data_IF_177350288408
#
_entry.id   IF_177350288408
#
_cell.length_a   1.000
_cell.length_b   1.000
_cell.length_c   1.000
_cell.angle_alpha   90.00
_cell.angle_beta   90.00
_cell.angle_gamma   90.00
#
_symmetry.space_group_name_H-M   'P 1'
#
loop_
_entity.id
_entity.type
_entity.pdbx_description
1 polymer ?
#
# COMPACT_ATOMS: atom_id res chain seq x y z
N UNK A 1 0.14 15.61 -10.95
CA UNK A 1 0.21 13.96 -11.54
C UNK A 1 -1.67 13.67 -11.97
N UNK A 2 -2.13 13.38 -13.26
CA UNK A 2 -3.60 12.74 -13.22
C UNK A 2 -3.96 12.44 -11.85
N UNK A 3 -5.48 12.73 -11.46
CA UNK A 3 -6.48 12.03 -10.77
C UNK A 3 -6.43 10.89 -10.74
N UNK A 4 -6.78 10.84 -12.23
CA UNK A 4 -7.14 8.92 -12.41
C UNK A 4 -5.88 8.06 -12.48
N UNK A 5 -4.36 8.34 -12.21
CA UNK A 5 -3.28 7.94 -12.04
C UNK A 5 -3.35 7.68 -10.13
N UNK A 6 -3.38 9.01 -9.73
CA UNK A 6 -3.29 8.53 -8.08
C UNK A 6 -4.22 7.85 -7.61
N UNK A 7 -5.21 7.85 -7.90
CA UNK A 7 -6.33 6.41 -7.71
C UNK A 7 -5.73 5.26 -7.79
N UNK A 8 -5.57 4.66 -9.32
CA UNK A 8 -4.59 3.92 -9.68
C UNK A 8 -3.49 2.99 -8.70
N UNK A 9 -2.72 4.08 -8.12
CA UNK A 9 -1.15 4.10 -7.83
C UNK A 9 -2.04 3.75 -6.07
N UNK A 10 -2.41 4.31 -5.42
CA UNK A 10 -3.48 4.04 -4.36
C UNK A 10 -3.67 3.03 -4.32
N UNK A 11 -4.77 2.31 -5.26
CA UNK A 11 -5.38 0.55 -5.25
C UNK A 11 -3.90 -0.09 -5.20
N UNK A 12 -3.22 0.02 -6.23
CA UNK A 12 -1.88 -0.66 -6.34
C UNK A 12 -1.00 -0.89 -5.00
N UNK A 13 -0.45 0.16 -3.72
CA UNK A 13 -0.17 0.34 -3.17
C UNK A 13 -0.93 -0.37 -2.21
N UNK A 14 -2.59 -0.29 -1.82
CA UNK A 14 -2.83 -1.02 -0.79
C UNK A 14 -3.03 -2.58 -0.99
N UNK A 15 -3.24 -2.99 -2.16
CA UNK A 15 -3.20 -4.48 -2.64
C UNK A 15 -1.96 -5.15 -2.41
N UNK A 16 -0.80 -4.06 -2.25
CA UNK A 16 0.25 -4.83 -2.05
C UNK A 16 0.76 -4.65 -0.12
N UNK A 17 0.09 -3.96 0.24
CA UNK A 17 0.00 -3.96 1.95
C UNK A 17 -0.76 -4.76 2.09
N UNK A 18 -1.67 -5.10 1.72
CA UNK A 18 -2.96 -6.05 2.27
C UNK A 18 -2.93 -7.34 1.86
N UNK A 19 -2.50 -8.01 0.77
CA UNK A 19 -2.18 -9.06 0.69
C UNK A 19 -1.00 -9.58 1.30
N UNK A 20 -1.38 -10.54 1.43
CA UNK A 20 0.17 -11.99 1.94
C UNK A 20 0.19 -11.38 3.45
N UNK A 21 -1.00 -10.93 3.82
CA UNK A 21 -0.47 -10.31 5.83
C UNK A 21 -1.67 -10.80 6.20
N UNK A 22 -1.52 -10.24 7.97
CA UNK A 22 -2.55 -10.65 8.84
C UNK A 22 -3.62 -10.63 8.41
N UNK A 23 -4.43 -9.75 7.70
CA UNK A 23 -5.26 -9.92 7.28
C UNK A 23 -5.95 -11.12 6.81
N UNK A 24 -5.55 -11.38 6.06
CA UNK A 24 -5.96 -12.70 4.70
C UNK A 24 -6.03 -13.69 5.77
N UNK A 25 -4.45 -13.87 7.15
CA UNK A 25 -5.26 -15.18 7.37
C UNK A 25 -6.35 -14.74 8.73
N UNK A 26 -6.55 -13.63 9.26
CA UNK A 26 -7.75 -13.52 9.69
C UNK A 26 -9.09 -13.82 9.02
N UNK A 27 -9.47 -13.63 7.50
CA UNK A 27 -10.28 -13.99 7.00
C UNK A 27 -10.44 -15.25 6.85
N UNK A 28 -9.37 -16.57 6.73
CA UNK A 28 -9.06 -17.84 6.31
C UNK A 28 -9.72 -18.74 7.88
N UNK A 29 -9.14 -17.79 8.90
CA UNK A 29 -9.75 -18.00 10.12
C UNK A 29 -10.99 -17.90 10.21
N UNK A 30 -11.85 -17.21 9.74
CA UNK A 30 -13.21 -16.69 9.78
C UNK A 30 -13.62 -15.70 10.72
N UNK A 31 -12.12 -14.91 11.34
CA UNK A 31 -12.31 -13.97 12.41
C UNK A 31 -12.60 -12.45 11.19
N UNK A 32 -12.42 -12.77 10.00
CA UNK A 32 -13.20 -11.64 9.48
C UNK A 32 -14.23 -12.40 8.01
N UNK A 33 -15.11 -11.56 8.10
CA UNK A 33 -15.81 -11.78 6.41
C UNK A 33 -15.53 -11.16 5.57
N UNK A 34 -15.71 -11.29 4.34
CA UNK A 34 -15.63 -10.62 3.07
C UNK A 34 -16.01 -9.04 3.18
N UNK A 35 -17.18 -8.54 3.51
CA UNK A 35 -17.48 -7.64 3.81
C UNK A 35 -16.24 -6.90 4.67
N UNK A 36 -16.55 -6.81 5.72
CA UNK A 36 -15.08 -6.28 6.51
C UNK A 36 -14.08 -6.14 6.05
N UNK A 37 -13.19 -7.50 5.24
CA UNK A 37 -12.40 -7.41 4.73
C UNK A 37 -12.30 -6.31 3.54
N UNK A 38 -13.20 -6.14 2.55
CA UNK A 38 -13.31 -5.08 1.41
C UNK A 38 -13.63 -3.52 2.39
N UNK A 39 -14.43 -3.51 3.60
CA UNK A 39 -14.21 -1.92 3.93
C UNK A 39 -13.20 -1.61 4.70
N UNK A 40 -12.21 -2.40 5.22
CA UNK A 40 -10.90 -2.03 5.22
C UNK A 40 -9.80 -1.80 4.19
N UNK A 41 -9.84 -2.65 3.12
CA UNK A 41 -9.69 -2.59 1.55
C UNK A 41 -9.59 -0.86 1.23
N UNK A 42 -10.74 -0.74 1.88
CA UNK A 42 -11.63 0.64 0.96
C UNK A 42 -11.35 1.65 1.77
N UNK A 43 -10.89 1.62 3.00
CA UNK A 43 -10.58 2.98 4.08
C UNK A 43 -8.98 3.09 3.65
N UNK A 44 -7.60 1.94 3.85
CA UNK A 44 -6.83 1.76 3.49
C UNK A 44 -6.40 2.55 2.19
N UNK A 45 -7.31 1.60 0.89
CA UNK A 45 -7.03 2.98 -0.28
C UNK A 45 -7.54 4.43 -0.02
N UNK A 46 -8.33 4.24 0.42
CA UNK A 46 -8.59 6.05 0.38
C UNK A 46 -7.76 6.73 1.36
N UNK A 47 -7.59 6.41 2.44
CA UNK A 47 -6.20 7.08 3.11
C UNK A 47 -4.85 7.50 2.34
N UNK A 48 -4.72 6.42 1.47
CA UNK A 48 -3.53 6.38 0.58
C UNK A 48 -3.70 7.19 -0.03
N UNK A 49 -5.02 6.82 -0.89
CA UNK A 49 -5.09 8.35 -2.19
C UNK A 49 -5.52 9.32 -1.37
N UNK A 50 -5.19 9.75 -0.30
CA UNK A 50 -5.51 10.88 0.69
C UNK A 50 -4.15 12.05 0.41
N UNK A 51 -2.88 10.67 0.68
CA UNK A 51 -1.93 10.95 1.24
C UNK A 51 -1.43 11.22 -0.34
N UNK A 52 -1.31 10.67 -0.89
CA UNK A 52 -0.57 10.47 -2.42
C UNK A 52 -1.33 12.00 -3.18
N UNK A 53 -2.37 12.33 -2.91
CA UNK A 53 -2.89 13.79 -3.42
C UNK A 53 -2.36 15.17 -2.72
N UNK A 54 -2.15 14.73 -1.12
CA UNK A 54 -1.47 15.57 -0.75
C UNK A 54 0.15 15.87 -0.94
N UNK A 55 0.48 15.02 -1.17
CA UNK A 55 2.26 14.50 -1.58
C UNK A 55 2.75 14.80 -3.06
N UNK A 56 1.16 14.60 -4.08
CA UNK A 56 2.04 15.11 -5.38
C UNK A 56 1.16 15.94 -6.04
N UNK A 57 0.36 16.16 -5.54
CA UNK A 57 -0.95 17.45 -6.14
C UNK A 57 -1.12 18.59 -5.47
N UNK A 58 -1.05 19.02 -4.13
CA UNK A 58 -1.27 19.92 -3.44
C UNK A 58 0.21 21.35 -3.29
N UNK A 59 -0.16 22.42 -2.79
CA UNK A 59 1.50 23.08 -2.84
C UNK A 59 2.01 22.79 -1.47
N UNK A 60 3.29 23.49 -1.37
CA UNK A 60 4.09 22.36 -0.27
C UNK A 60 3.43 23.50 1.07
N UNK A 61 2.64 24.76 0.84
CA UNK A 61 1.93 25.24 2.13
C UNK A 61 1.00 24.13 2.56
N UNK A 62 0.43 23.66 1.78
CA UNK A 62 -0.76 22.89 1.73
C UNK A 62 -0.28 21.36 2.79
N UNK A 63 0.54 21.27 2.18
CA UNK A 63 1.39 19.99 2.74
C UNK A 63 2.14 19.92 4.28
N UNK A 64 2.88 21.35 4.57
CA UNK A 64 3.32 21.07 6.08
C UNK A 64 2.11 20.82 7.02
N UNK A 65 0.67 21.75 7.37
CA UNK A 65 -0.49 21.30 7.35
C UNK A 65 -1.32 20.00 7.74
N UNK A 66 -0.84 19.60 6.60
CA UNK A 66 -1.57 18.11 6.49
C UNK A 66 -0.18 17.13 7.58
N UNK A 67 0.99 17.05 7.19
CA UNK A 67 2.07 16.41 8.19
C UNK A 67 2.07 16.77 9.36
N UNK A 68 1.82 17.80 9.82
CA UNK A 68 1.44 18.25 11.22
C UNK A 68 0.24 17.52 12.03
N UNK A 69 -0.47 17.10 11.02
CA UNK A 69 -1.96 16.85 11.74
C UNK A 69 -1.80 15.25 11.81
N UNK A 70 -0.86 14.82 10.95
CA UNK A 70 -0.20 13.43 10.76
C UNK A 70 1.03 13.10 11.33
N UNK A 71 1.55 13.88 12.17
CA UNK A 71 2.62 13.49 12.97
C UNK A 71 1.81 13.01 14.61
N UNK A 72 0.98 13.59 14.67
CA UNK A 72 -0.12 13.62 16.04
C UNK A 72 -0.60 12.32 15.88
N UNK A 73 -0.63 11.00 15.49
CA UNK A 73 -0.50 9.80 15.12
C UNK A 73 0.44 8.94 15.26
N UNK A 74 1.49 9.99 15.10
CA UNK A 74 3.11 9.24 15.23
C UNK A 74 3.22 7.52 16.18
N UNK A 75 3.40 6.65 15.62
CA UNK A 75 3.20 5.82 16.89
C UNK A 75 5.02 5.34 17.12
N UNK A 76 4.75 6.02 18.29
CA UNK A 76 6.49 6.16 18.92
C UNK A 76 7.45 4.87 18.96
N UNK A 77 6.73 3.65 19.56
CA UNK A 77 6.86 2.70 20.03
C UNK A 77 7.18 1.00 18.20
N UNK A 78 6.29 1.49 17.58
CA UNK A 78 6.43 1.04 16.71
C UNK A 78 8.02 1.25 15.72
N UNK A 79 8.52 -0.25 15.57
CA UNK A 79 9.60 -0.11 14.64
C UNK A 79 9.91 0.67 13.82
N UNK A 80 11.05 0.78 13.39
CA UNK A 80 11.18 1.95 12.03
C UNK A 80 10.49 1.14 10.73
N UNK A 81 10.46 1.68 9.41
CA UNK A 81 10.10 0.77 8.70
C UNK A 81 11.29 0.57 7.78
N UNK A 82 11.80 -0.71 7.05
CA UNK A 82 12.65 -0.86 6.72
C UNK A 82 12.42 -1.41 4.78
N UNK A 83 13.28 -1.24 3.45
CA UNK A 83 12.58 -1.47 2.72
C UNK A 83 12.58 -3.19 2.17
N UNK A 84 11.04 -3.27 1.71
CA UNK A 84 10.53 -4.17 1.43
C UNK A 84 11.30 -5.20 0.42
N UNK A 85 12.42 -6.31 0.83
CA UNK A 85 13.23 -6.92 -0.31
C UNK A 85 12.48 -7.55 -1.34
N UNK A 86 11.04 -7.83 -0.89
CA UNK A 86 10.01 -8.73 -2.09
C UNK A 86 9.99 -7.90 -3.51
N UNK A 87 10.20 -6.77 -3.30
CA UNK A 87 9.79 -5.26 -4.22
C UNK A 87 10.90 -5.12 -4.82
N UNK A 88 12.06 -5.89 -4.59
CA UNK A 88 13.71 -5.09 -5.34
C UNK A 88 13.92 -6.40 -5.84
N UNK A 89 13.53 -7.75 -5.77
CA UNK A 89 14.67 -8.72 -6.11
C UNK A 89 13.92 -8.71 -7.75
N UNK A 90 15.43 -8.77 -8.85
CA UNK A 90 14.59 -9.20 -9.99
C UNK A 90 13.65 -10.93 -9.68
N UNK A 91 12.98 -10.47 -10.93
CA UNK A 91 11.94 -12.20 -11.66
C UNK A 91 13.56 -12.95 -11.43
N UNK A 92 13.32 -14.27 -11.10
CA UNK A 92 14.01 -15.35 -10.51
C UNK A 92 14.40 -16.06 -12.59
N UNK A 93 15.33 -15.64 -13.18
CA UNK A 93 15.80 -15.68 -14.48
C UNK A 93 16.05 -17.17 -15.01
N UNK A 94 15.50 -18.53 -14.09
CA UNK A 94 15.55 -19.89 -13.98
C UNK A 94 14.83 -20.47 -14.96
N UNK A 95 13.52 -19.62 -14.99
CA UNK A 95 12.41 -20.23 -16.16
C UNK A 95 12.55 -19.44 -17.95
N UNK A 96 13.25 -18.83 -17.77
CA UNK A 96 13.00 -18.10 -19.04
C UNK A 96 14.05 -19.13 -20.28
N UNK A 97 15.19 -19.72 -19.21
CA UNK A 97 16.19 -20.82 -20.34
C UNK A 97 15.33 -22.19 -21.13
N UNK A 98 14.21 -22.84 -20.21
CA UNK A 98 13.42 -23.72 -20.46
C UNK A 98 12.21 -23.47 -21.54
N UNK A 99 12.17 -22.41 -22.16
CA UNK A 99 11.28 -22.34 -23.23
C UNK A 99 11.91 -21.48 -24.30
N UNK A 100 12.91 -21.47 -24.27
CA UNK A 100 13.99 -21.31 -25.75
C UNK A 100 14.14 -22.31 -26.68
N UNK A 101 14.36 -23.37 -26.17
CA UNK A 101 14.28 -24.84 -26.84
C UNK A 101 13.20 -26.11 -27.12
N UNK A 102 12.11 -25.58 -27.18
CA UNK A 102 10.61 -26.29 -27.54
C UNK A 102 10.70 -25.95 -29.14
#
# INVERSE_FOLDING_TARGET
MNEQTVKKLALIIAANCTRDSMLDECQENGQLNQEQVQAFNKQMTDRIYTFLTYLLNKPASEYSVMMEALAKHYPESWPMPEIYQQFTLPPDTSDVAAQAHS
#
